data_IF_922991831065
#
_entry.id   IF_922991831065
#
_cell.length_a   1.000
_cell.length_b   1.000
_cell.length_c   1.000
_cell.angle_alpha   90.00
_cell.angle_beta   90.00
_cell.angle_gamma   90.00
#
_symmetry.space_group_name_H-M   'P 1'
#
loop_
_entity.id
_entity.type
_entity.pdbx_description
1 polymer ?
#
# COMPACT_ATOMS: atom_id res chain seq x y z
N UNK A 1 17.83 4.43 -3.62
CA UNK A 1 16.38 4.06 -3.62
C UNK A 1 16.70 5.03 -5.46
N UNK A 2 17.06 4.73 -6.69
CA UNK A 2 16.60 4.86 -7.92
C UNK A 2 16.41 3.81 -8.99
N UNK A 3 15.56 3.74 -10.14
CA UNK A 3 15.37 2.68 -10.87
C UNK A 3 15.19 3.38 -11.98
N UNK A 4 15.41 2.93 -13.15
CA UNK A 4 15.38 3.46 -14.64
C UNK A 4 13.34 3.22 -14.91
N UNK A 5 13.31 1.91 -14.67
CA UNK A 5 11.83 1.53 -14.66
C UNK A 5 10.76 2.01 -13.31
N UNK A 6 9.84 1.99 -13.39
CA UNK A 6 8.86 2.44 -12.85
C UNK A 6 8.29 1.08 -11.50
N UNK A 7 9.60 -0.14 -11.73
CA UNK A 7 9.12 -1.20 -11.30
C UNK A 7 9.87 -1.63 -10.08
N UNK A 8 9.61 -2.48 -9.26
CA UNK A 8 10.20 -2.85 -7.76
C UNK A 8 11.01 -3.63 -8.40
N UNK A 9 12.38 -4.13 -7.87
CA UNK A 9 13.35 -4.96 -7.80
C UNK A 9 13.87 -5.47 -6.73
N UNK A 10 14.74 -6.88 -6.56
CA UNK A 10 15.23 -7.30 -5.04
C UNK A 10 16.18 -5.78 -4.54
N UNK A 11 16.90 -5.38 -5.01
CA UNK A 11 17.70 -4.68 -4.48
C UNK A 11 17.13 -3.34 -3.98
N UNK A 12 16.50 -3.11 -4.70
CA UNK A 12 15.30 -1.68 -4.21
C UNK A 12 14.04 -2.05 -2.93
N UNK A 13 13.78 -3.31 -2.73
CA UNK A 13 12.68 -3.95 -1.90
C UNK A 13 13.81 -4.00 -0.23
N UNK A 14 15.24 -4.16 -0.61
CA UNK A 14 16.16 -5.15 0.51
C UNK A 14 16.45 -3.26 0.64
N UNK A 15 16.63 -2.14 0.03
CA UNK A 15 17.21 -0.87 1.11
C UNK A 15 15.45 -0.60 1.49
N UNK A 16 14.40 -0.65 0.60
CA UNK A 16 13.01 -0.30 1.65
C UNK A 16 13.31 -0.89 2.45
N UNK A 17 13.28 -2.40 2.95
CA UNK A 17 13.39 -2.97 3.95
C UNK A 17 14.11 -2.66 4.94
N UNK A 18 15.07 -2.31 5.02
CA UNK A 18 16.35 -2.11 5.95
C UNK A 18 16.01 -0.41 6.65
N UNK A 19 15.84 0.55 5.31
CA UNK A 19 16.07 2.18 5.79
C UNK A 19 14.85 3.18 5.89
N UNK A 20 13.70 2.07 5.58
CA UNK A 20 12.23 2.14 5.50
C UNK A 20 11.53 1.74 6.92
N UNK A 21 11.14 0.06 6.33
CA UNK A 21 10.79 -0.75 7.23
C UNK A 21 10.91 -0.91 8.46
N UNK A 22 12.26 -1.42 8.64
CA UNK A 22 12.95 -2.25 10.33
C UNK A 22 12.72 -0.46 10.96
N UNK A 23 13.33 0.82 10.92
CA UNK A 23 13.21 1.74 11.92
C UNK A 23 11.72 1.63 12.45
N UNK A 24 10.92 2.41 11.21
CA UNK A 24 9.47 1.90 11.90
C UNK A 24 8.73 1.19 12.86
N UNK A 25 8.81 0.21 11.94
CA UNK A 25 8.72 -1.01 13.00
C UNK A 25 8.98 -1.35 13.84
N UNK A 26 10.52 -1.08 14.26
CA UNK A 26 11.07 -0.82 15.66
C UNK A 26 10.65 0.05 16.81
N UNK A 27 10.64 1.48 16.36
CA UNK A 27 9.65 2.11 16.91
C UNK A 27 8.05 2.28 17.34
N UNK A 28 7.66 1.13 16.32
CA UNK A 28 6.13 0.67 17.01
C UNK A 28 6.08 -0.72 18.11
N UNK A 29 7.34 -1.51 17.92
CA UNK A 29 7.62 -2.79 18.87
C UNK A 29 7.95 -1.95 20.28
N UNK A 30 9.03 -0.92 20.28
CA UNK A 30 9.03 0.11 21.64
C UNK A 30 8.30 0.30 22.50
N UNK A 31 6.98 1.23 21.58
CA UNK A 31 5.46 1.88 22.31
C UNK A 31 4.77 0.40 22.37
N UNK A 32 4.63 -0.43 21.70
CA UNK A 32 3.27 -1.96 22.14
C UNK A 32 4.11 -2.51 23.16
N UNK A 33 5.23 -2.44 23.71
CA UNK A 33 5.88 -3.47 23.74
C UNK A 33 6.06 -5.22 23.29
N UNK A 34 5.60 -5.41 22.43
CA UNK A 34 6.09 -6.70 21.52
C UNK A 34 7.32 -7.02 21.33
N UNK A 35 7.92 -8.19 21.49
CA UNK A 35 9.56 -8.71 21.47
C UNK A 35 9.46 -8.62 19.85
N UNK A 36 8.56 -9.24 18.83
CA UNK A 36 9.03 -9.75 18.00
C UNK A 36 7.96 -8.86 16.45
N UNK A 37 8.39 -9.03 15.09
CA UNK A 37 7.19 -8.95 14.19
C UNK A 37 7.55 -9.34 13.08
N UNK A 38 6.57 -9.86 12.17
CA UNK A 38 6.52 -10.62 10.79
C UNK A 38 6.34 -9.46 10.12
N UNK A 39 6.93 -9.52 8.59
CA UNK A 39 6.36 -8.89 7.29
C UNK A 39 5.77 -10.24 6.53
N UNK A 40 4.61 -10.35 6.18
CA UNK A 40 4.12 -11.48 5.93
C UNK A 40 4.43 -10.90 3.90
N UNK A 41 4.95 -11.60 3.64
CA UNK A 41 4.61 -11.38 1.60
C UNK A 41 4.54 -12.10 0.85
N UNK A 42 4.11 -11.81 -0.49
CA UNK A 42 4.00 -13.11 -1.49
C UNK A 42 4.81 -12.81 -1.79
N UNK A 43 5.09 -14.32 -3.40
CA UNK A 43 6.04 -14.62 -3.49
C UNK A 43 6.73 -13.87 -5.23
N UNK A 44 6.43 -12.43 -5.30
CA UNK A 44 6.53 -11.95 -6.17
C UNK A 44 8.03 -12.12 -6.13
N UNK A 45 8.35 -12.09 -7.64
CA UNK A 45 10.01 -12.12 -7.90
C UNK A 45 10.83 -11.05 -7.40
N UNK A 46 10.05 -10.06 -7.35
CA UNK A 46 10.89 -8.67 -6.84
C UNK A 46 11.05 -8.96 -5.74
N UNK A 47 10.66 -9.76 -4.64
CA UNK A 47 11.50 -10.07 -3.04
C UNK A 47 12.58 -10.99 -2.98
N UNK A 48 13.10 -10.26 -2.36
CA UNK A 48 14.61 -10.70 -2.28
C UNK A 48 14.66 -11.79 -1.34
N UNK A 49 15.43 -12.71 -0.76
CA UNK A 49 15.70 -14.21 -0.15
C UNK A 49 15.02 -13.79 1.61
N UNK A 50 14.39 -14.39 2.15
CA UNK A 50 14.26 -14.07 3.67
C UNK A 50 15.66 -14.19 4.27
N UNK A 51 16.39 -14.71 4.00
CA UNK A 51 17.45 -14.42 5.10
C UNK A 51 18.11 -13.42 4.58
N UNK A 52 17.67 -12.33 3.73
CA UNK A 52 18.77 -11.74 3.52
C UNK A 52 17.32 -10.13 4.06
N UNK A 53 16.55 -10.32 4.63
CA UNK A 53 14.92 -9.89 5.43
C UNK A 53 14.93 -9.93 5.98
N UNK A 54 15.92 -10.37 7.21
CA UNK A 54 15.96 -10.12 8.63
C UNK A 54 16.97 -9.17 9.65
N UNK A 55 16.25 -9.03 10.68
CA UNK A 55 16.99 -8.59 11.70
C UNK A 55 16.79 -9.52 12.66
N UNK A 56 17.39 -8.64 14.55
CA UNK A 56 17.24 -10.03 15.82
C UNK A 56 15.71 -9.76 15.94
N UNK A 57 15.09 -9.10 15.71
CA UNK A 57 13.39 -8.93 15.68
C UNK A 57 12.11 -9.03 14.54
N UNK A 58 12.94 -8.64 13.65
CA UNK A 58 12.39 -8.82 12.40
C UNK A 58 12.44 -9.68 11.68
N UNK A 59 11.70 -10.57 11.22
CA UNK A 59 11.66 -11.85 10.24
C UNK A 59 10.64 -11.22 8.80
N UNK A 60 11.26 -11.95 7.68
CA UNK A 60 9.85 -12.12 6.97
C UNK A 60 9.34 -13.74 6.49
N UNK A 61 7.94 -13.62 6.22
CA UNK A 61 7.08 -15.21 5.88
C UNK A 61 7.30 -14.69 4.68
N UNK A 62 6.80 -15.98 3.69
CA UNK A 62 6.31 -15.80 2.41
C UNK A 62 5.15 -16.52 2.15
N UNK A 63 3.77 -16.27 2.25
CA UNK A 63 2.54 -17.50 1.71
C UNK A 63 2.78 -18.49 1.35
N UNK A 64 2.76 -19.04 1.27
CA UNK A 64 1.96 -20.76 -0.01
C UNK A 64 1.95 -19.97 -1.27
N UNK A 65 2.65 -20.55 -2.36
CA UNK A 65 2.43 -20.38 -3.78
C UNK A 65 0.94 -20.49 -4.03
N UNK A 66 0.07 -19.56 -4.83
CA UNK A 66 -1.31 -19.59 -5.43
C UNK A 66 -2.55 -19.48 -4.18
N UNK A 67 -2.24 -18.78 -3.10
CA UNK A 67 -2.90 -18.82 -1.83
C UNK A 67 -2.70 -17.12 -1.36
N UNK A 68 -2.06 -16.49 -2.46
CA UNK A 68 -2.48 -14.88 -1.88
C UNK A 68 -3.70 -14.11 -2.04
N UNK A 69 -4.86 -14.60 -2.89
CA UNK A 69 -5.94 -14.07 -3.13
C UNK A 69 -7.04 -14.50 -2.19
N UNK A 70 -6.72 -15.61 -1.44
CA UNK A 70 -7.30 -15.56 -0.15
C UNK A 70 -6.91 -15.80 1.39
N UNK A 71 -5.98 -15.90 1.34
CA UNK A 71 -4.96 -15.17 2.65
C UNK A 71 -4.64 -13.68 3.06
N UNK A 72 -3.96 -13.94 1.42
CA UNK A 72 -3.06 -12.18 2.07
C UNK A 72 -4.19 -10.95 2.58
N UNK A 73 -3.42 -10.59 3.53
CA UNK A 73 -4.67 -8.99 4.25
C UNK A 73 -4.91 -8.26 3.38
N UNK A 74 -3.75 -7.89 2.62
CA UNK A 74 -3.87 -6.31 1.50
C UNK A 74 -4.46 -6.68 0.62
N UNK A 75 -5.02 -8.33 0.34
CA UNK A 75 -6.45 -8.36 -1.01
C UNK A 75 -7.79 -8.87 0.01
N UNK A 76 -7.51 -8.92 1.04
CA UNK A 76 -8.97 -8.60 2.26
C UNK A 76 -9.63 -7.70 2.31
N UNK A 77 -9.95 -6.87 1.15
CA UNK A 77 -10.69 -5.88 1.19
C UNK A 77 -9.96 -4.30 1.50
N UNK A 78 -8.73 -4.48 2.08
CA UNK A 78 -7.48 -3.30 2.18
C UNK A 78 -7.69 -2.35 1.46
N UNK A 79 -6.81 -2.86 -0.26
CA UNK A 79 -6.78 -2.44 -1.96
C UNK A 79 -7.94 -2.23 -2.16
N UNK A 80 -9.16 -2.82 -2.25
CA UNK A 80 -10.31 -2.52 -2.57
C UNK A 80 -10.97 -1.02 -1.80
N UNK A 81 -11.03 -1.00 -0.60
CA UNK A 81 -11.56 0.21 0.38
C UNK A 81 -10.04 1.32 0.14
N UNK A 82 -8.84 0.92 -0.54
CA UNK A 82 -7.76 2.57 -1.09
C UNK A 82 -8.13 2.72 -2.21
N UNK A 83 -8.67 1.81 -3.08
CA UNK A 83 -8.92 2.42 -4.68
C UNK A 83 -10.36 2.48 -4.53
N UNK A 84 -11.43 2.49 -3.92
CA UNK A 84 -12.59 3.43 -3.85
C UNK A 84 -12.63 4.54 -3.44
N UNK A 85 -11.76 5.02 -2.22
CA UNK A 85 -11.59 6.40 -1.55
C UNK A 85 -10.68 7.10 -2.88
N UNK A 86 -9.30 6.52 -3.53
CA UNK A 86 -8.84 6.93 -4.31
C UNK A 86 -9.51 7.61 -5.26
N UNK A 87 -10.67 6.71 -6.05
CA UNK A 87 -11.69 7.38 -7.10
C UNK A 87 -12.70 8.46 -6.90
N UNK A 88 -12.73 8.32 -5.57
CA UNK A 88 -14.16 9.06 -5.06
C UNK A 88 -13.70 10.38 -5.22
N UNK A 89 -12.07 10.60 -4.31
CA UNK A 89 -11.27 11.96 -4.60
C UNK A 89 -11.15 12.73 -5.79
N UNK A 90 -10.81 11.50 -7.06
CA UNK A 90 -10.64 11.72 -8.47
C UNK A 90 -11.89 12.12 -8.87
N UNK A 91 -13.29 11.47 -8.84
CA UNK A 91 -13.96 12.16 -9.32
C UNK A 91 -14.62 13.60 -8.85
N UNK A 92 -14.48 13.79 -6.81
CA UNK A 92 -14.62 14.94 -6.50
C UNK A 92 -14.33 15.86 -7.02
N UNK A 93 -12.45 16.02 -7.79
CA UNK A 93 -11.60 16.73 -8.55
C UNK A 93 -12.63 16.75 -9.98
N UNK A 94 -12.64 16.23 -10.62
CA UNK A 94 -13.07 16.01 -11.81
C UNK A 94 -14.65 17.04 -12.19
N UNK A 95 -15.27 16.45 -10.91
CA UNK A 95 -16.45 17.04 -10.62
C UNK A 95 -16.29 18.70 -10.61
N UNK A 96 -15.84 19.18 -9.64
CA UNK A 96 -15.64 20.56 -8.97
C UNK A 96 -14.74 21.43 -9.07
N UNK A 97 -13.28 20.78 -10.44
CA UNK A 97 -12.75 21.72 -11.00
C UNK A 97 -13.07 21.98 -12.49
N UNK A 98 -14.27 21.15 -13.24
CA UNK A 98 -14.24 21.35 -14.28
C UNK A 98 -15.31 22.99 -14.18
N UNK A 99 -15.17 23.97 -15.50
CA UNK A 99 -15.68 24.81 -15.52
C UNK A 99 -17.49 24.31 -16.40
N UNK A 100 -18.45 25.61 -15.45
CA UNK A 100 -19.98 25.16 -16.13
C UNK A 100 -20.09 25.07 -17.32
N UNK A 101 -19.01 25.70 -18.34
CA UNK A 101 -19.63 26.37 -19.77
C UNK A 101 -18.69 25.31 -21.06
N UNK A 102 -18.10 24.24 -19.89
CA UNK A 102 -17.25 23.65 -21.36
C UNK A 102 -18.05 22.33 -21.58
N UNK A 103 -18.02 21.45 -22.77
CA UNK A 103 -18.04 19.90 -23.19
C UNK A 103 -17.83 19.00 -22.43
N UNK A 104 -18.73 18.26 -21.79
CA UNK A 104 -18.17 17.37 -20.58
C UNK A 104 -17.16 15.90 -21.54
N UNK A 105 -16.26 15.98 -22.70
CA UNK A 105 -15.72 15.24 -22.84
C UNK A 105 -14.66 16.04 -23.07
N UNK A 106 -14.55 17.62 -23.60
CA UNK A 106 -13.36 18.16 -23.52
C UNK A 106 -12.74 18.79 -21.66
N UNK A 107 -13.35 18.50 -20.87
CA UNK A 107 -13.52 18.79 -19.75
C UNK A 107 -12.65 17.62 -18.57
N UNK A 108 -13.41 16.27 -19.06
CA UNK A 108 -11.95 14.86 -18.77
C UNK A 108 -10.98 15.64 -19.35
N UNK A 109 -10.41 15.58 -20.64
CA UNK A 109 -9.18 15.41 -21.29
C UNK A 109 -8.25 16.61 -20.96
N UNK A 110 -8.98 17.56 -20.57
CA UNK A 110 -8.10 18.83 -19.74
C UNK A 110 -8.03 18.42 -18.25
N UNK A 111 -8.89 17.79 -17.60
CA UNK A 111 -8.83 17.78 -15.86
C UNK A 111 -7.71 16.15 -16.06
N UNK A 112 -7.39 15.27 -17.34
CA UNK A 112 -6.70 14.29 -17.03
C UNK A 112 -5.12 15.22 -17.78
N UNK A 113 -4.61 15.80 -18.31
CA UNK A 113 -3.67 16.76 -18.34
C UNK A 113 -3.16 17.63 -17.51
N UNK A 114 -4.33 18.00 -16.55
CA UNK A 114 -3.99 19.23 -15.41
C UNK A 114 -3.71 18.08 -14.10
N UNK A 115 -4.00 16.78 -13.92
CA UNK A 115 -3.42 15.50 -13.06
C UNK A 115 -2.56 15.75 -12.64
N UNK A 116 -1.56 16.25 -11.71
CA UNK A 116 0.10 15.65 -11.94
C UNK A 116 0.18 14.24 -10.50
N UNK A 117 1.54 13.66 -10.87
CA UNK A 117 1.44 13.17 -10.00
C UNK A 117 1.88 13.33 -8.39
N UNK A 118 1.97 14.73 -8.17
CA UNK A 118 1.90 15.14 -6.57
C UNK A 118 0.24 14.94 -6.33
N UNK A 119 -0.45 15.38 -6.88
CA UNK A 119 -1.86 15.46 -7.41
C UNK A 119 -2.43 13.80 -6.52
N UNK A 120 -2.17 12.75 -7.59
CA UNK A 120 -1.76 11.22 -6.96
C UNK A 120 -1.23 10.74 -5.60
N UNK A 121 -0.16 11.52 -4.95
CA UNK A 121 0.15 11.15 -3.98
C UNK A 121 -0.58 11.44 -2.57
N UNK A 122 -0.52 12.98 -2.90
CA UNK A 122 -1.92 13.18 -1.58
C UNK A 122 -3.28 12.36 -2.07
N UNK A 123 -3.64 12.27 -3.07
CA UNK A 123 -5.17 11.27 -2.88
C UNK A 123 -4.77 9.87 -2.13
N UNK A 124 -4.20 9.22 -2.92
CA UNK A 124 -3.10 8.18 -2.09
C UNK A 124 -3.34 8.33 -0.28
N UNK A 125 -2.30 9.69 0.07
CA UNK A 125 -2.35 9.72 1.45
C UNK A 125 -3.40 10.00 1.98
N UNK A 126 -4.40 10.54 1.81
CA UNK A 126 -5.93 11.06 2.12
C UNK A 126 -6.90 9.54 2.15
N UNK A 127 -6.49 9.08 1.01
CA UNK A 127 -7.22 7.80 0.94
C UNK A 127 -6.55 6.55 2.02
N UNK A 128 -5.55 6.78 2.69
CA UNK A 128 -5.30 5.94 3.92
C UNK A 128 -5.55 6.30 4.76
N UNK A 129 -5.24 7.68 5.15
CA UNK A 129 -5.80 7.99 6.34
C UNK A 129 -6.80 7.77 6.76
N UNK A 130 -8.34 7.87 5.51
CA UNK A 130 -9.78 7.56 6.28
C UNK A 130 -10.04 6.31 5.74
N UNK A 131 -8.57 5.26 6.05
CA UNK A 131 -8.98 3.80 6.00
C UNK A 131 -9.68 3.31 7.07
N UNK A 132 -10.87 2.97 7.60
CA UNK A 132 -11.15 2.74 8.98
C UNK A 132 -10.63 1.35 9.40
N UNK A 133 -10.18 1.84 10.83
CA UNK A 133 -9.70 0.36 11.57
C UNK A 133 -10.17 -0.71 11.48
N UNK A 134 -11.75 -1.24 11.06
CA UNK A 134 -11.95 -2.24 11.19
C UNK A 134 -12.04 -2.61 10.28
N UNK A 135 -11.57 -2.25 9.08
CA UNK A 135 -11.36 -2.87 7.50
C UNK A 135 -9.97 -3.45 7.82
N UNK A 136 -8.56 -2.62 8.32
CA UNK A 136 -7.94 -3.14 8.54
C UNK A 136 -7.58 -4.79 9.65
N UNK A 137 -8.71 -4.61 10.57
CA UNK A 137 -8.65 -5.85 11.86
C UNK A 137 -9.10 -6.64 10.80
N UNK A 138 -10.57 -6.67 9.87
CA UNK A 138 -11.37 -7.97 9.28
C UNK A 138 -10.74 -8.09 8.47
N UNK A 139 -9.52 -7.36 7.69
CA UNK A 139 -8.73 -7.78 6.26
C UNK A 139 -7.78 -9.21 7.26
N UNK A 140 -6.99 -9.52 8.28
CA UNK A 140 -6.59 -10.79 8.92
C UNK A 140 -7.87 -11.19 9.49
N UNK A 141 -8.78 -12.12 9.59
CA UNK A 141 -9.59 -12.56 9.55
C UNK A 141 -9.66 -14.34 9.13
N UNK A 142 -9.28 -14.28 7.78
CA UNK A 142 -9.28 -15.02 7.12
C UNK A 142 -7.58 -15.93 7.44
N UNK A 143 -6.85 -15.25 7.68
CA UNK A 143 -5.32 -15.66 8.16
C UNK A 143 -5.17 -15.90 9.40
N UNK A 144 -5.96 -15.10 10.73
CA UNK A 144 -5.26 -15.11 11.56
C UNK A 144 -7.08 -14.76 12.16
N UNK A 145 -7.74 -15.75 12.40
CA UNK A 145 -8.84 -15.47 13.04
C UNK A 145 -8.92 -14.89 14.31
N UNK A 146 -7.92 -14.89 15.45
CA UNK A 146 -7.82 -14.63 16.60
C UNK A 146 -6.90 -13.27 16.71
N UNK A 147 -6.71 -12.45 16.05
CA UNK A 147 -5.95 -11.42 16.11
C UNK A 147 -7.27 -10.49 16.00
#
# INVERSE_FOLDING_TARGET
MHQESAWMNSSLFSEWFHDCFVPEVKKNLKKLKPKKAILLMDNAPAHPDVETLKTENITCIFMPPNRTAILQPMDQGVIESMKRRYRKQLLSKLLFEGDEDEEAVCSTVQFGKALTLKDCVYMINEAWEFMPEHTLKQSWRKLAPYL
#
